data_IF_912133825058
#
_entry.id   IF_912133825058
#
_cell.length_a   1.000
_cell.length_b   1.000
_cell.length_c   1.000
_cell.angle_alpha   90.00
_cell.angle_beta   90.00
_cell.angle_gamma   90.00
#
_symmetry.space_group_name_H-M   'P 1'
#
loop_
_entity.id
_entity.type
_entity.pdbx_description
1 polymer ?
#
# COMPACT_ATOMS: atom_id res chain seq x y z
N UNK A 1 -0.16 -1.32 1.26
CA UNK A 1 0.84 -0.78 2.16
C UNK A 1 2.71 -1.83 2.22
N UNK A 2 2.26 -2.98 2.46
CA UNK A 2 3.68 -3.56 2.80
C UNK A 2 4.46 -3.22 1.64
N UNK A 3 3.85 -3.70 0.09
CA UNK A 3 4.59 -4.10 -1.04
C UNK A 3 5.08 -1.95 -1.29
N UNK A 4 4.43 -1.45 -0.94
CA UNK A 4 5.35 -0.05 -1.29
C UNK A 4 6.37 0.37 -0.22
N UNK A 5 6.03 0.00 1.29
CA UNK A 5 7.23 0.14 1.97
C UNK A 5 8.65 -0.93 1.88
N UNK A 6 8.17 -1.68 1.10
CA UNK A 6 9.19 -3.07 0.50
C UNK A 6 10.08 -2.01 -0.40
N UNK A 7 9.18 -1.70 -1.41
CA UNK A 7 9.89 -0.81 -2.35
C UNK A 7 10.78 0.69 -2.06
N UNK A 8 10.42 1.08 -0.72
CA UNK A 8 10.92 2.14 -0.64
C UNK A 8 12.62 1.80 0.43
N UNK A 9 12.30 0.81 1.36
CA UNK A 9 13.52 -0.31 2.40
C UNK A 9 14.04 -0.56 1.39
N UNK A 10 14.30 -1.19 0.17
CA UNK A 10 14.99 -1.72 -1.29
C UNK A 10 15.72 -0.56 -2.08
N UNK A 11 15.24 0.58 -1.64
CA UNK A 11 15.85 2.01 -2.02
C UNK A 11 16.64 3.22 -1.18
N UNK A 12 17.03 2.57 0.44
CA UNK A 12 17.59 3.20 1.38
C UNK A 12 16.62 4.14 2.09
N UNK A 13 15.60 3.95 2.33
CA UNK A 13 14.44 4.75 2.64
C UNK A 13 14.38 5.96 2.52
N UNK A 14 14.65 6.06 0.79
CA UNK A 14 14.59 7.55 0.22
C UNK A 14 13.05 7.43 -0.97
N UNK A 15 12.99 8.69 -1.15
CA UNK A 15 12.49 8.67 -2.77
C UNK A 15 12.71 7.99 -3.78
N UNK A 16 11.51 7.65 -4.38
CA UNK A 16 12.17 6.64 -5.87
C UNK A 16 12.34 7.87 -7.12
N UNK A 17 13.17 7.81 -8.18
CA UNK A 17 13.25 8.73 -9.32
C UNK A 17 11.37 8.61 -9.40
N UNK A 18 10.85 9.48 -9.87
CA UNK A 18 9.58 9.45 -10.87
C UNK A 18 9.59 8.41 -11.91
N UNK A 19 10.79 8.24 -12.79
CA UNK A 19 10.78 7.54 -13.74
C UNK A 19 11.08 5.96 -13.57
N UNK A 20 11.25 5.48 -12.24
CA UNK A 20 12.18 4.72 -12.01
C UNK A 20 10.96 3.37 -12.10
N UNK A 21 11.31 2.05 -13.02
CA UNK A 21 10.42 1.23 -13.50
C UNK A 21 9.99 0.54 -12.30
N UNK A 22 10.50 0.43 -11.48
CA UNK A 22 9.92 -0.28 -10.28
C UNK A 22 8.91 0.22 -9.48
N UNK A 23 8.38 1.71 -9.71
CA UNK A 23 7.16 2.42 -9.51
C UNK A 23 6.00 1.63 -10.86
N UNK A 24 6.18 1.50 -11.99
CA UNK A 24 4.99 1.04 -12.73
C UNK A 24 5.19 -0.53 -12.59
N UNK A 25 6.27 -1.28 -12.33
CA UNK A 25 6.35 -3.06 -11.87
C UNK A 25 4.80 -2.91 -10.72
N UNK A 26 5.40 -2.23 -9.71
CA UNK A 26 4.33 -2.26 -8.56
C UNK A 26 2.97 -1.93 -9.28
N UNK A 27 2.59 -0.62 -10.02
CA UNK A 27 1.27 -0.58 -10.45
C UNK A 27 0.43 -1.69 -11.51
N UNK A 28 1.22 -1.81 -11.95
CA UNK A 28 1.04 -3.25 -12.83
C UNK A 28 0.59 -4.18 -12.42
N UNK A 29 1.64 -4.76 -11.28
CA UNK A 29 0.97 -5.75 -10.35
C UNK A 29 -0.31 -5.84 -9.52
N UNK A 30 -0.33 -4.73 -8.96
CA UNK A 30 -1.48 -4.15 -8.14
C UNK A 30 -2.67 -4.25 -8.80
N UNK A 31 -2.64 -3.68 -10.23
CA UNK A 31 -3.67 -3.93 -11.14
C UNK A 31 -4.37 -5.36 -11.54
N UNK A 32 -3.10 -5.93 -11.91
CA UNK A 32 -3.39 -7.22 -11.99
C UNK A 32 -4.08 -7.92 -11.48
N UNK A 33 -3.77 -8.08 -9.73
CA UNK A 33 -4.39 -8.96 -8.70
C UNK A 33 -5.36 -8.64 -7.92
N UNK A 34 -6.19 -7.66 -8.54
CA UNK A 34 -7.90 -7.54 -8.50
C UNK A 34 -8.56 -7.89 -6.85
N UNK A 35 -7.54 -7.32 -6.26
CA UNK A 35 -7.77 -7.71 -4.63
C UNK A 35 -9.11 -7.24 -4.23
N UNK A 36 -8.97 -6.84 -4.94
CA UNK A 36 -11.18 -5.65 -4.34
C UNK A 36 -11.92 -6.37 -4.93
N UNK A 37 -13.60 -5.88 -4.45
CA UNK A 37 -14.71 -5.51 -5.32
C UNK A 37 -14.23 -4.19 -6.46
N UNK A 38 -14.97 -4.27 -8.16
CA UNK A 38 -14.75 -3.31 -9.19
C UNK A 38 -15.56 -2.40 -8.62
N UNK A 39 -16.69 -2.22 -7.98
CA UNK A 39 -17.74 -1.66 -7.66
C UNK A 39 -17.45 0.27 -6.57
N UNK A 40 -17.78 0.64 -7.02
CA UNK A 40 -16.89 1.99 -6.05
C UNK A 40 -15.34 2.70 -6.07
N UNK A 41 -14.66 2.05 -6.53
CA UNK A 41 -13.25 1.85 -7.18
C UNK A 41 -13.60 3.29 -8.00
N UNK A 42 -12.36 4.55 -7.34
CA UNK A 42 -11.91 5.56 -8.08
C UNK A 42 -11.31 5.23 -9.33
N UNK A 43 -11.57 6.14 -10.26
CA UNK A 43 -10.80 6.09 -11.85
C UNK A 43 -9.20 5.83 -11.50
N UNK A 44 -8.63 6.41 -10.47
CA UNK A 44 -7.41 6.35 -10.26
C UNK A 44 -6.81 5.26 -9.70
N UNK A 45 -7.58 4.30 -9.09
CA UNK A 45 -6.83 3.33 -8.41
C UNK A 45 -6.08 2.44 -8.74
N UNK A 46 -5.11 1.98 -8.05
CA UNK A 46 -3.66 1.83 -8.32
C UNK A 46 -3.48 2.34 -9.48
N UNK A 47 -3.59 3.10 -9.54
CA UNK A 47 -3.16 3.97 -10.90
C UNK A 47 -1.25 4.04 -10.32
N UNK A 48 -0.50 4.22 -11.55
CA UNK A 48 0.94 5.06 -11.10
C UNK A 48 1.21 6.04 -10.16
N UNK A 49 0.56 6.95 -10.67
CA UNK A 49 0.30 8.61 -9.92
C UNK A 49 -0.28 7.87 -8.68
N UNK A 50 -0.89 7.18 -8.22
CA UNK A 50 -1.34 7.19 -7.14
C UNK A 50 -0.32 6.16 -5.91
N UNK A 51 0.31 5.10 -6.68
CA UNK A 51 1.72 4.52 -6.41
C UNK A 51 2.44 5.33 -6.21
N UNK A 52 3.06 6.22 -6.78
CA UNK A 52 4.05 7.26 -6.80
C UNK A 52 3.58 7.80 -5.58
N UNK A 53 2.38 8.78 -5.41
CA UNK A 53 2.14 9.58 -3.86
C UNK A 53 2.62 8.49 -2.98
N UNK A 54 2.13 7.16 -3.01
CA UNK A 54 1.70 6.75 -1.95
C UNK A 54 3.37 6.58 -1.30
N UNK A 55 4.25 5.85 -2.26
CA UNK A 55 5.82 5.47 -2.27
C UNK A 55 6.19 7.07 -1.42
N UNK A 56 6.24 8.34 -2.56
CA UNK A 56 6.88 9.59 -1.68
C UNK A 56 6.09 9.41 -0.19
N UNK A 57 5.19 9.51 0.26
CA UNK A 57 4.73 9.96 1.72
C UNK A 57 5.25 8.66 2.54
N UNK A 58 5.24 7.56 2.48
CA UNK A 58 6.13 6.50 2.90
C UNK A 58 7.92 6.93 3.61
N UNK A 59 8.48 7.07 2.01
CA UNK A 59 9.58 8.25 2.26
C UNK A 59 9.73 9.17 3.00
N UNK A 60 8.54 9.59 3.03
CA UNK A 60 8.58 11.33 3.32
C UNK A 60 8.32 10.91 5.17
N UNK A 61 7.70 10.18 5.68
CA UNK A 61 7.56 9.74 6.86
C UNK A 61 9.21 8.85 7.53
N UNK A 62 9.54 8.83 6.92
CA UNK A 62 10.64 7.85 7.84
C UNK A 62 11.42 9.01 8.64
N UNK A 63 11.93 8.28 9.63
CA UNK A 63 12.59 8.68 10.87
C UNK A 63 13.63 9.40 10.84
N UNK A 64 14.63 9.06 9.29
CA UNK A 64 15.60 9.83 9.25
C UNK A 64 14.99 11.11 7.82
N UNK A 65 14.01 11.08 7.72
CA UNK A 65 13.53 12.14 6.55
C UNK A 65 13.73 13.67 7.32
N UNK A 66 14.52 14.48 6.72
CA UNK A 66 14.80 15.72 7.12
C UNK A 66 14.31 16.72 6.40
N UNK A 67 13.52 16.09 5.47
CA UNK A 67 12.60 17.51 4.68
C UNK A 67 11.25 17.52 5.72
N UNK A 68 10.22 18.49 5.07
CA UNK A 68 9.09 18.63 5.75
C UNK A 68 7.74 17.23 5.38
N UNK A 69 7.91 16.63 6.50
CA UNK A 69 6.96 14.91 5.93
C UNK A 69 5.61 15.47 5.27
N UNK A 70 5.54 14.56 3.81
CA UNK A 70 3.48 14.37 3.83
C UNK A 70 2.80 14.20 4.92
N UNK A 71 1.42 14.62 4.69
CA UNK A 71 -0.08 14.00 6.15
C UNK A 71 -0.06 12.81 5.74
N UNK A 72 0.43 11.85 4.30
CA UNK A 72 0.01 10.56 4.32
C UNK A 72 -1.01 10.10 4.29
N UNK A 73 -1.35 8.69 4.85
CA UNK A 73 -2.39 8.15 5.23
C UNK A 73 -2.31 8.18 7.12
N UNK A 74 -3.60 7.78 7.26
CA UNK A 74 -3.23 7.34 8.78
C UNK A 74 -3.13 6.07 9.47
N UNK A 75 -3.34 5.10 8.45
CA UNK A 75 -2.66 3.30 8.38
C UNK A 75 -1.25 3.77 8.04
N UNK A 76 -0.38 4.99 7.35
CA UNK A 76 0.67 4.43 6.91
C UNK A 76 1.82 4.63 7.68
N UNK A 77 1.76 5.20 8.84
CA UNK A 77 2.63 5.05 10.05
C UNK A 77 3.28 4.13 10.44
N UNK A 78 1.61 3.53 11.36
CA UNK A 78 1.70 2.39 12.33
C UNK A 78 2.70 1.05 10.94
N UNK A 79 2.37 1.00 10.18
CA UNK A 79 3.20 0.23 8.74
C UNK A 79 4.07 0.63 8.73
N UNK A 80 4.91 1.28 8.42
CA UNK A 80 5.80 2.18 8.36
C UNK A 80 6.87 1.99 9.37
N UNK A 81 6.33 2.21 10.73
CA UNK A 81 7.70 1.74 12.08
C UNK A 81 7.35 0.15 12.67
N UNK A 82 6.26 -0.51 12.05
CA UNK A 82 6.65 -2.37 12.09
C UNK A 82 7.58 -2.56 10.89
N UNK A 83 8.10 -2.14 9.43
CA UNK A 83 8.48 -2.48 8.58
C UNK A 83 9.82 -1.99 9.05
N UNK A 84 9.93 -0.33 9.38
CA UNK A 84 11.63 -0.58 9.80
C UNK A 84 12.01 -1.66 10.81
N UNK A 85 11.46 -1.82 12.04
CA UNK A 85 11.25 -2.83 13.30
C UNK A 85 11.94 -3.86 12.63
N UNK A 86 10.98 -4.70 11.70
CA UNK A 86 11.28 -5.84 11.21
C UNK A 86 11.94 -5.68 9.67
N UNK A 87 12.46 -5.12 9.54
CA UNK A 87 12.90 -4.93 7.93
C UNK A 87 13.26 -6.31 6.98
N UNK A 88 13.84 -6.99 7.93
CA UNK A 88 14.46 -8.32 6.95
C UNK A 88 13.08 -9.33 6.77
N UNK A 89 12.27 -9.67 7.93
CA UNK A 89 11.45 -10.26 7.97
C UNK A 89 9.85 -9.99 7.28
N UNK A 90 9.64 -8.59 6.99
CA UNK A 90 9.02 -7.74 6.41
C UNK A 90 8.87 -8.01 4.46
N UNK A 91 10.32 -7.71 4.70
CA UNK A 91 11.07 -7.60 3.17
C UNK A 91 10.82 -9.08 3.08
N UNK A 92 10.81 -10.38 3.36
CA UNK A 92 10.62 -11.51 3.03
C UNK A 92 8.92 -11.46 2.74
N UNK A 93 8.04 -11.31 3.86
CA UNK A 93 6.57 -11.19 3.47
C UNK A 93 6.59 -10.48 2.50
N UNK A 94 7.16 -9.38 2.15
CA UNK A 94 6.66 -8.97 0.67
C UNK A 94 7.28 -9.33 -0.54
N UNK A 95 8.58 -10.51 -0.39
CA UNK A 95 8.39 -11.51 -1.59
C UNK A 95 7.39 -12.62 -1.94
N UNK A 96 7.06 -13.34 -0.56
CA UNK A 96 6.03 -13.79 -0.29
C UNK A 96 4.28 -13.36 -0.85
N UNK A 97 4.09 -11.74 -0.46
CA UNK A 97 2.96 -11.78 -1.50
C UNK A 97 3.00 -11.19 -3.08
N UNK A 98 4.45 -10.56 -3.11
CA UNK A 98 4.75 -10.65 -4.95
C UNK A 98 4.15 -11.77 -5.59
N UNK A 99 5.27 -12.80 -4.77
CA UNK A 99 4.77 -14.40 -5.34
C UNK A 99 3.30 -14.87 -5.28
N UNK A 100 2.25 -14.13 -4.55
CA UNK A 100 1.07 -15.07 -4.45
C UNK A 100 0.56 -14.03 -5.17
N UNK A 101 0.28 -12.94 -5.75
CA UNK A 101 0.06 -12.36 -6.85
C UNK A 101 0.69 -12.41 -8.31
N UNK A 102 1.67 -12.12 -8.25
CA UNK A 102 2.09 -13.35 -9.93
C UNK A 102 1.55 -14.44 -9.99
N UNK A 103 0.96 -15.74 -9.33
CA UNK A 103 1.04 -17.20 -9.56
C UNK A 103 -0.35 -17.31 -9.36
N UNK A 104 -1.06 -16.06 -8.93
CA UNK A 104 -2.48 -16.49 -9.02
C UNK A 104 -3.82 -15.53 -9.16
N UNK A 105 -3.36 -14.66 -9.18
CA UNK A 105 -3.93 -13.23 -8.82
C UNK A 105 -5.56 -13.34 -7.76
N UNK A 106 -5.36 -14.39 -7.07
CA UNK A 106 -6.07 -14.40 -5.82
C UNK A 106 -5.23 -14.54 -4.65
N UNK A 107 -5.17 -14.35 -3.55
CA UNK A 107 -4.20 -14.11 -2.32
C UNK A 107 -4.91 -15.06 -1.67
N UNK A 108 -4.52 -16.58 -1.22
CA UNK A 108 -5.29 -17.21 -0.51
C UNK A 108 -5.38 -16.29 0.82
N UNK A 109 -6.24 -16.60 1.18
CA UNK A 109 -6.25 -15.49 3.37
C UNK A 109 -5.02 -16.20 4.02
N UNK A 110 -3.86 -15.80 4.16
CA UNK A 110 -2.75 -16.27 4.94
C UNK A 110 -3.67 -15.82 6.12
N UNK A 111 -4.29 -16.69 7.05
CA UNK A 111 -4.48 -16.64 8.25
C UNK A 111 -3.58 -16.07 9.18
N UNK A 112 -3.75 -14.87 9.21
CA UNK A 112 -3.00 -14.04 10.53
C UNK A 112 -4.24 -13.89 10.98
N UNK A 113 -3.34 -14.41 12.55
CA UNK A 113 -4.58 -14.48 13.66
C UNK A 113 -4.24 -12.98 14.01
N UNK A 114 -5.29 -11.88 13.32
CA UNK A 114 -5.00 -10.61 14.21
C UNK A 114 -6.54 -10.48 14.93
N UNK A 115 -6.72 -10.59 15.31
CA UNK A 115 -7.81 -9.96 16.13
C UNK A 115 -7.63 -8.98 16.29
N UNK A 116 -8.45 -8.03 14.66
CA UNK A 116 -8.14 -6.48 14.59
C UNK A 116 -9.66 -6.19 14.07
N UNK A 117 -11.13 -5.91 14.96
CA UNK A 117 -12.02 -5.67 14.68
C UNK A 117 -12.36 -5.20 12.89
N UNK A 118 -13.13 -4.99 12.40
CA UNK A 118 -14.28 -4.93 11.70
C UNK A 118 -13.22 -3.38 10.35
N UNK A 119 -12.87 -4.61 9.11
CA UNK A 119 -13.75 -3.30 8.12
C UNK A 119 -14.65 -2.53 7.76
N UNK A 120 -13.70 -1.07 7.43
CA UNK A 120 -14.68 -0.36 6.49
C UNK A 120 -13.42 0.91 6.36
N UNK A 121 -13.85 1.00 5.24
CA UNK A 121 -13.71 2.63 3.98
C UNK A 121 -12.32 3.31 5.29
N UNK A 122 -11.14 3.12 4.39
CA UNK A 122 -10.77 4.82 3.72
C UNK A 122 -9.22 5.00 2.93
N UNK A 123 -9.14 5.03 1.61
CA UNK A 123 -8.38 5.34 1.06
C UNK A 123 -8.64 5.89 -0.43
N UNK A 124 -9.44 7.37 -0.36
CA UNK A 124 -9.78 7.97 -0.98
C UNK A 124 -11.24 9.55 -0.95
N UNK A 125 -10.64 10.18 0.03
CA UNK A 125 -11.57 11.29 0.12
C UNK A 125 -12.75 11.13 0.15
N UNK A 126 -13.43 11.19 0.96
CA UNK A 126 -15.04 11.54 1.74
C UNK A 126 -15.90 11.88 0.42
N UNK A 127 -16.82 11.21 -0.09
CA UNK A 127 -18.17 11.72 -0.23
C UNK A 127 -19.14 10.33 -0.50
N UNK A 128 -20.64 10.18 -0.05
CA UNK A 128 -21.15 9.35 0.33
C UNK A 128 -21.28 8.11 1.43
N UNK A 129 -20.91 8.64 2.59
CA UNK A 129 -22.10 8.38 3.92
C UNK A 129 -22.94 9.09 3.39
N UNK A 130 -24.00 8.18 3.15
CA UNK A 130 -25.58 7.79 3.24
C UNK A 130 -26.25 7.39 1.55
N UNK A 131 -26.31 5.86 2.13
CA UNK A 131 -27.63 5.86 1.43
C UNK A 131 -28.04 3.70 1.70
N UNK A 132 -27.71 3.59 2.35
CA UNK A 132 -28.07 2.01 2.73
C UNK A 132 -28.68 1.14 3.94
N UNK A 133 -29.11 2.30 4.20
CA UNK A 133 -30.39 1.95 5.55
C UNK A 133 -31.79 2.48 5.07
N UNK A 134 -32.82 1.83 5.26
CA UNK A 134 -34.05 1.83 4.29
C UNK A 134 -33.88 1.63 2.67
N UNK A 135 -35.05 0.55 1.86
CA UNK A 135 -36.07 -0.26 2.55
C UNK A 135 -35.83 -1.93 2.25
#
# INVERSE_FOLDING_TARGET
>A
MILACDLVSRNEWRELNRKSPALEELSDLLRAADIHPRAGRPDNFRSLGSVRRKVADIASQHPSYSGKPTRGGSHDKPVLLEFIANTSQMQAEAASIREGLRSNGRMLPIELDVDHGVLEADEGQELFVQHLRRD
#
